data_IF_145476688278
#
_entry.id   IF_145476688278
#
_cell.length_a   1.000
_cell.length_b   1.000
_cell.length_c   1.000
_cell.angle_alpha   90.00
_cell.angle_beta   90.00
_cell.angle_gamma   90.00
#
_symmetry.space_group_name_H-M   'P 1'
#
loop_
_entity.id
_entity.type
_entity.pdbx_description
1 polymer ?
#
# COMPACT_ATOMS: atom_id res chain seq x y z
N UNK A 1 -13.25 -11.08 -13.98
CA UNK A 1 -12.23 -11.18 -12.92
C UNK A 1 -12.10 -9.75 -12.45
N UNK A 2 -12.22 -8.39 -12.48
CA UNK A 2 -11.46 -7.31 -12.28
C UNK A 2 -13.01 -6.86 -12.09
N UNK A 3 -14.01 -6.74 -12.65
CA UNK A 3 -15.26 -6.40 -11.78
C UNK A 3 -15.41 -6.90 -10.50
N UNK A 4 -15.47 -8.56 -10.29
CA UNK A 4 -15.32 -9.20 -8.99
C UNK A 4 -14.57 -8.57 -7.96
N UNK A 5 -13.46 -7.93 -8.11
CA UNK A 5 -12.57 -7.03 -6.98
C UNK A 5 -13.42 -5.76 -6.76
N UNK A 6 -13.60 -5.27 -7.65
CA UNK A 6 -14.32 -4.07 -7.09
C UNK A 6 -15.69 -4.35 -6.43
N UNK A 7 -16.96 -5.45 -6.79
CA UNK A 7 -17.99 -5.51 -5.72
C UNK A 7 -17.38 -6.30 -4.43
N UNK A 8 -16.75 -7.27 -4.28
CA UNK A 8 -15.92 -7.57 -3.35
C UNK A 8 -15.29 -6.85 -2.51
N UNK A 9 -14.78 -5.93 -3.09
CA UNK A 9 -14.41 -4.51 -2.12
C UNK A 9 -15.30 -3.53 -1.71
N UNK A 10 -16.58 -3.64 -2.68
CA UNK A 10 -17.49 -2.24 -2.49
C UNK A 10 -16.73 -0.95 -2.73
N UNK A 11 -15.27 -1.11 -3.88
CA UNK A 11 -14.69 -0.21 -4.33
C UNK A 11 -15.22 0.66 -5.80
N UNK A 12 -15.03 1.72 -5.99
CA UNK A 12 -15.70 2.73 -7.15
C UNK A 12 -14.87 2.32 -8.48
N UNK A 13 -15.49 1.95 -9.66
CA UNK A 13 -14.53 1.41 -10.51
C UNK A 13 -14.15 2.28 -11.42
N UNK A 14 -13.67 3.72 -11.35
CA UNK A 14 -13.01 4.24 -11.19
C UNK A 14 -11.48 4.71 -10.80
N UNK A 15 -11.62 3.59 -9.83
CA UNK A 15 -9.98 3.83 -9.09
C UNK A 15 -9.30 2.84 -9.43
N UNK A 16 -8.51 3.32 -9.99
CA UNK A 16 -7.33 2.58 -10.76
C UNK A 16 -6.57 1.04 -9.84
N UNK A 17 -6.43 0.17 -10.63
CA UNK A 17 -5.48 -0.69 -9.97
C UNK A 17 -4.02 -1.01 -10.46
N UNK A 18 -3.37 -1.56 -9.30
CA UNK A 18 -1.80 -1.63 -9.80
C UNK A 18 -1.73 -3.25 -10.26
N UNK A 19 -1.42 -3.34 -11.34
CA UNK A 19 -0.88 -4.90 -12.08
C UNK A 19 0.82 -4.99 -11.88
N UNK A 20 0.63 -6.11 -11.16
CA UNK A 20 1.55 -6.73 -10.63
C UNK A 20 2.30 -7.70 -11.86
N UNK A 21 3.13 -7.81 -12.42
CA UNK A 21 4.29 -8.12 -13.20
C UNK A 21 5.04 -9.71 -12.83
N UNK A 22 5.56 -10.07 -13.65
CA UNK A 22 6.81 -11.06 -13.06
C UNK A 22 8.03 -10.63 -13.21
N UNK A 23 8.24 -9.82 -14.19
CA UNK A 23 9.51 -9.48 -14.10
C UNK A 23 9.42 -7.49 -14.98
N UNK A 24 10.90 -7.29 -14.22
CA UNK A 24 10.99 -5.84 -15.24
C UNK A 24 10.55 -5.39 -16.95
N UNK A 25 11.08 -6.78 -17.80
CA UNK A 25 11.26 -6.56 -18.92
C UNK A 25 8.92 -6.84 -19.43
N UNK A 26 8.65 -7.02 -18.80
CA UNK A 26 7.57 -7.09 -19.11
C UNK A 26 6.81 -5.73 -19.29
N UNK A 27 7.02 -4.70 -18.33
CA UNK A 27 7.29 -3.18 -18.62
C UNK A 27 6.90 -2.53 -20.05
N UNK A 28 7.29 -3.22 -21.01
CA UNK A 28 7.32 -2.85 -22.42
C UNK A 28 5.64 -3.00 -23.20
N UNK A 29 5.71 -4.42 -22.48
CA UNK A 29 3.54 -4.82 -23.07
C UNK A 29 2.77 -3.77 -22.14
N UNK A 30 3.33 -3.39 -21.06
CA UNK A 30 1.59 -2.77 -20.48
C UNK A 30 2.20 -1.02 -20.60
N UNK A 31 3.12 -0.21 -21.19
CA UNK A 31 3.60 0.82 -21.89
C UNK A 31 3.94 1.01 -22.79
N UNK A 32 3.90 2.36 -23.64
CA UNK A 32 4.29 2.77 -24.67
C UNK A 32 5.61 3.71 -24.84
N UNK A 33 5.39 4.19 -23.24
CA UNK A 33 6.96 5.73 -23.10
C UNK A 33 7.41 5.32 -21.53
N UNK A 34 9.01 4.41 -21.64
CA UNK A 34 9.09 4.32 -20.53
C UNK A 34 10.47 5.52 -20.30
N UNK A 35 10.52 6.47 -19.66
CA UNK A 35 11.80 7.25 -19.10
C UNK A 35 12.89 6.69 -18.92
N UNK A 36 13.74 6.41 -19.25
CA UNK A 36 15.43 6.26 -18.63
C UNK A 36 15.42 6.07 -17.03
N UNK A 37 14.94 7.26 -16.09
CA UNK A 37 15.06 7.20 -14.77
C UNK A 37 14.13 6.05 -14.30
N UNK A 38 12.61 5.99 -14.99
CA UNK A 38 12.26 4.62 -14.52
C UNK A 38 12.76 3.81 -14.74
N UNK A 39 13.54 3.10 -15.93
CA UNK A 39 13.86 1.89 -15.70
C UNK A 39 15.44 1.37 -14.69
N UNK A 40 15.80 3.11 -14.40
CA UNK A 40 17.30 3.06 -13.49
C UNK A 40 16.70 2.49 -11.88
N UNK A 41 15.29 3.37 -12.10
CA UNK A 41 14.49 2.92 -10.71
C UNK A 41 14.07 1.84 -10.64
N UNK A 42 13.19 0.97 -12.08
CA UNK A 42 13.35 -0.54 -11.75
C UNK A 42 14.19 -1.46 -11.14
N UNK A 43 15.25 -1.07 -12.37
CA UNK A 43 16.64 -2.40 -11.70
C UNK A 43 16.89 -1.82 -10.44
N UNK A 44 16.75 -0.83 -9.88
CA UNK A 44 17.04 -0.87 -8.22
C UNK A 44 16.42 -1.76 -6.93
N UNK A 45 15.29 -1.13 -7.46
CA UNK A 45 13.70 -1.54 -7.13
C UNK A 45 13.13 -2.55 -6.69
N UNK A 46 13.36 -3.70 -7.87
CA UNK A 46 12.10 -4.07 -8.35
C UNK A 46 13.25 -5.92 -8.22
N UNK A 47 12.82 -7.31 -7.75
CA UNK A 47 11.65 -6.78 -7.28
C UNK A 47 11.55 -6.22 -5.82
N UNK A 48 10.29 -5.71 -5.64
CA UNK A 48 10.38 -4.79 -3.98
C UNK A 48 8.97 -4.12 -3.99
N UNK A 49 9.49 -3.00 -3.06
CA UNK A 49 7.60 -2.29 -2.78
C UNK A 49 7.85 -1.16 -3.24
N UNK A 50 7.93 -1.13 -4.87
CA UNK A 50 7.67 0.09 -5.48
C UNK A 50 7.00 -0.15 -6.52
N UNK A 51 6.16 1.03 -7.28
CA UNK A 51 5.09 1.04 -8.19
C UNK A 51 5.38 2.04 -8.99
N UNK A 52 5.68 1.63 -10.30
CA UNK A 52 5.64 3.02 -11.48
C UNK A 52 4.70 3.36 -12.02
N UNK A 53 3.81 4.61 -12.12
CA UNK A 53 2.83 5.13 -12.73
C UNK A 53 3.33 5.43 -14.25
N UNK A 54 3.04 5.17 -15.15
CA UNK A 54 3.75 5.08 -16.61
C UNK A 54 2.49 5.21 -17.57
N UNK A 55 3.14 6.00 -18.74
CA UNK A 55 1.63 5.77 -19.85
C UNK A 55 1.32 4.84 -20.63
N UNK A 56 -0.37 4.30 -20.45
CA UNK A 56 -0.58 2.84 -20.71
C UNK A 56 -0.19 2.65 -22.26
N UNK A 57 0.22 1.30 -22.15
CA UNK A 57 -0.27 0.75 -23.91
C UNK A 57 -1.80 0.40 -23.96
N UNK A 58 -2.43 -0.05 -25.11
CA UNK A 58 -3.67 -0.85 -25.58
C UNK A 58 -4.23 -2.10 -24.70
N UNK A 59 -2.46 -2.98 -23.96
CA UNK A 59 -2.87 -4.15 -22.96
C UNK A 59 -3.68 -3.12 -21.88
N UNK A 60 -3.45 -2.19 -21.15
CA UNK A 60 -4.03 -1.64 -19.97
C UNK A 60 -5.23 -0.90 -20.44
N UNK A 61 -6.71 -1.62 -20.18
CA UNK A 61 -7.96 -1.60 -20.24
C UNK A 61 -8.29 -0.38 -19.41
N UNK A 62 -9.69 0.29 -19.70
CA UNK A 62 -9.97 1.72 -19.06
C UNK A 62 -10.76 0.87 -17.54
N UNK A 63 -11.14 -0.64 -17.95
CA UNK A 63 -11.47 -1.10 -16.02
C UNK A 63 -10.31 -1.64 -15.13
N UNK A 64 -8.94 -1.83 -15.74
CA UNK A 64 -7.79 -1.32 -14.80
C UNK A 64 -7.49 0.15 -14.22
N UNK A 65 -7.00 1.02 -15.29
CA UNK A 65 -6.96 2.15 -15.13
C UNK A 65 -7.75 3.43 -14.85
N UNK A 66 -9.01 2.91 -14.39
CA UNK A 66 -10.11 3.37 -13.99
C UNK A 66 -10.38 4.77 -15.21
N UNK A 67 -10.01 4.26 -16.06
CA UNK A 67 -10.32 5.62 -17.57
C UNK A 67 -9.23 6.43 -17.77
N UNK A 68 -7.95 6.44 -16.56
CA UNK A 68 -6.97 6.97 -16.92
C UNK A 68 -6.10 6.37 -18.16
N UNK A 69 -5.33 7.88 -18.81
CA UNK A 69 -4.22 7.75 -19.71
C UNK A 69 -2.92 6.64 -18.97
N UNK A 70 -3.11 6.33 -18.10
CA UNK A 70 -1.74 5.69 -16.82
C UNK A 70 -1.96 4.31 -16.87
N UNK A 71 -0.78 3.76 -16.43
CA UNK A 71 -1.19 2.28 -15.89
C UNK A 71 0.14 2.12 -14.58
N UNK A 72 -0.40 1.52 -13.50
CA UNK A 72 0.34 1.28 -12.34
C UNK A 72 1.16 -0.33 -12.14
N UNK A 73 2.19 -0.19 -12.60
CA UNK A 73 3.13 -1.49 -12.41
C UNK A 73 4.63 -1.51 -11.52
N UNK A 74 4.05 -2.97 -11.45
CA UNK A 74 5.23 -3.05 -10.05
C UNK A 74 5.51 -4.60 -10.06
N UNK A 75 6.64 -4.88 -9.64
CA UNK A 75 7.65 -6.74 -9.43
C UNK A 75 7.72 -6.83 -7.96
N UNK A 76 6.50 -7.84 -7.55
CA UNK A 76 6.20 -7.88 -6.13
C UNK A 76 7.65 -8.65 -5.72
N UNK A 77 8.51 -8.71 -4.34
CA UNK A 77 9.30 -9.28 -4.08
C UNK A 77 9.14 -10.63 -2.61
N UNK A 78 7.28 -11.15 -3.34
CA UNK A 78 7.25 -12.02 -2.75
C UNK A 78 7.48 -13.44 -3.18
N UNK A 79 8.31 -14.57 -2.59
CA UNK A 79 8.36 -15.74 -3.48
C UNK A 79 6.86 -16.46 -4.02
N UNK A 80 5.83 -16.41 -3.59
CA UNK A 80 4.06 -17.30 -3.97
C UNK A 80 3.88 -16.03 -4.75
N UNK A 81 4.38 -14.84 -4.10
CA UNK A 81 3.59 -13.55 -5.52
C UNK A 81 4.32 -13.85 -6.77
N UNK A 82 5.49 -13.91 -6.97
CA UNK A 82 6.55 -13.55 -8.09
C UNK A 82 6.23 -15.50 -8.76
N UNK A 83 6.21 -16.37 -7.72
CA UNK A 83 6.00 -17.91 -8.13
C UNK A 83 4.28 -17.75 -8.98
N UNK A 84 3.55 -17.65 -8.37
CA UNK A 84 2.25 -17.12 -9.33
C UNK A 84 2.35 -16.41 -10.45
N UNK A 85 2.82 -15.44 -10.65
CA UNK A 85 3.01 -14.36 -11.37
C UNK A 85 3.69 -15.38 -12.70
N UNK A 86 4.80 -15.83 -12.32
CA UNK A 86 5.75 -16.46 -13.26
C UNK A 86 4.35 -18.01 -14.09
N UNK A 87 3.97 -18.47 -13.35
CA UNK A 87 2.98 -19.89 -13.77
C UNK A 87 1.85 -19.15 -14.48
N UNK A 88 1.30 -18.38 -14.12
CA UNK A 88 0.90 -17.41 -14.67
C UNK A 88 0.91 -16.74 -16.43
N UNK A 89 2.15 -16.37 -16.18
CA UNK A 89 2.87 -16.15 -17.12
C UNK A 89 3.12 -17.06 -18.87
N UNK A 90 3.51 -18.49 -17.81
CA UNK A 90 3.74 -19.42 -18.97
C UNK A 90 2.48 -20.08 -19.60
N UNK A 91 1.39 -19.89 -18.62
CA UNK A 91 0.01 -19.60 -19.25
C UNK A 91 -0.65 -18.71 -20.24
N UNK A 92 0.19 -18.02 -20.89
CA UNK A 92 -0.13 -16.69 -21.89
C UNK A 92 -0.84 -15.65 -20.75
N UNK A 93 -0.56 -15.41 -19.45
CA UNK A 93 -1.01 -14.27 -18.67
C UNK A 93 0.33 -13.04 -18.50
N UNK A 94 -0.44 -11.57 -18.83
CA UNK A 94 0.61 -10.62 -18.52
C UNK A 94 0.94 -10.04 -17.65
N UNK A 95 0.10 -10.06 -16.69
CA UNK A 95 0.00 -9.67 -15.33
C UNK A 95 -1.34 -9.79 -14.60
N UNK A 96 -1.39 -9.66 -13.04
CA UNK A 96 -3.17 -9.58 -12.12
C UNK A 96 -2.24 -8.49 -11.85
N UNK A 97 -4.01 -8.03 -12.06
CA UNK A 97 -4.23 -6.05 -11.11
C UNK A 97 -4.65 -6.59 -9.54
N UNK A 98 -4.40 -5.98 -8.97
CA UNK A 98 -4.38 -6.80 -7.62
C UNK A 98 -4.55 -5.12 -6.89
N UNK A 99 -5.55 -4.55 -5.67
CA UNK A 99 -5.42 -3.77 -5.01
C UNK A 99 -5.34 -5.05 -3.33
N UNK A 100 -5.18 -4.32 -2.59
CA UNK A 100 -5.32 -4.49 -1.14
C UNK A 100 -6.19 -5.74 -0.72
N UNK A 101 -6.31 -6.41 -0.07
CA UNK A 101 -7.07 -7.39 -0.27
C UNK A 101 -8.53 -7.59 1.40
N UNK A 102 -8.80 -5.77 1.45
CA UNK A 102 -9.65 -5.66 2.56
C UNK A 102 -10.69 -4.85 1.79
N UNK A 103 -12.08 -4.63 2.57
CA UNK A 103 -13.50 -3.62 2.36
C UNK A 103 -12.50 -2.35 2.06
N UNK A 104 -13.28 -1.56 1.13
CA UNK A 104 -12.42 -0.33 0.79
C UNK A 104 -12.98 0.99 1.92
N UNK A 105 -11.61 1.74 2.07
CA UNK A 105 -11.56 2.34 3.32
C UNK A 105 -11.24 1.62 4.77
N UNK A 106 -11.23 0.31 4.40
CA UNK A 106 -10.66 0.01 5.61
C UNK A 106 -9.11 -0.56 5.89
N UNK A 107 -8.75 -0.35 6.98
CA UNK A 107 -7.13 -1.27 7.12
C UNK A 107 -6.74 -2.39 6.43
N UNK A 108 -5.56 -1.87 5.79
CA UNK A 108 -5.05 -2.84 4.95
C UNK A 108 -4.54 -4.58 6.11
N UNK A 109 -5.19 -5.45 5.54
CA UNK A 109 -4.80 -6.84 5.80
C UNK A 109 -3.46 -7.02 5.62
N UNK A 110 -2.24 -7.71 6.61
CA UNK A 110 -0.97 -7.64 6.42
C UNK A 110 -0.62 -9.33 6.96
N UNK A 111 -2.47 -10.01 7.13
CA UNK A 111 -1.98 -11.82 7.22
C UNK A 111 -2.80 -12.37 6.01
N UNK A 112 -2.66 -13.93 6.04
CA UNK A 112 -4.33 -14.38 5.83
C UNK A 112 -5.12 -13.72 6.26
N UNK A 113 -5.27 -14.66 7.74
CA UNK A 113 -6.04 -14.60 9.04
C UNK A 113 -7.19 -13.41 8.63
N UNK A 114 -6.10 -11.94 8.77
CA UNK A 114 -7.06 -10.27 8.54
C UNK A 114 -8.06 -10.47 6.84
N UNK A 115 -7.22 -11.27 5.81
CA UNK A 115 -7.90 -11.32 4.42
C UNK A 115 -9.17 -11.92 4.71
N UNK A 116 -9.33 -13.09 5.88
CA UNK A 116 -10.50 -14.30 5.88
C UNK A 116 -11.29 -13.40 6.55
N UNK A 117 -10.95 -12.65 7.58
CA UNK A 117 -11.92 -11.50 8.23
C UNK A 117 -12.42 -11.15 7.61
N UNK A 118 -12.21 -10.23 6.77
CA UNK A 118 -11.93 -8.87 6.06
C UNK A 118 -13.17 -9.16 4.76
N UNK A 119 -12.72 -10.35 4.28
CA UNK A 119 -13.04 -10.74 2.53
C UNK A 119 -14.02 -12.04 2.40
N UNK A 120 -14.09 -12.80 3.58
CA UNK A 120 -14.69 -14.47 3.63
C UNK A 120 -16.19 -14.42 3.17
N UNK A 121 -16.97 -13.28 3.51
CA UNK A 121 -18.68 -13.05 3.13
C UNK A 121 -18.54 -12.57 1.69
N UNK A 122 -17.57 -12.23 0.90
CA UNK A 122 -17.54 -11.63 -0.44
C UNK A 122 -17.03 -12.59 -1.56
N UNK A 123 -16.32 -13.82 -1.15
CA UNK A 123 -15.68 -14.72 -1.97
C UNK A 123 -16.35 -15.67 -2.05
N UNK A 124 -16.21 -16.40 -3.45
CA UNK A 124 -17.04 -17.15 -4.15
C UNK A 124 -16.08 -18.39 -3.85
N UNK A 125 -16.67 -19.33 -4.41
CA UNK A 125 -16.39 -21.38 -3.70
C UNK A 125 -14.63 -21.46 -4.66
N UNK A 126 -14.60 -20.81 -5.92
CA UNK A 126 -12.90 -21.08 -6.44
C UNK A 126 -12.30 -19.67 -5.97
N UNK A 127 -12.25 -18.52 -5.18
CA UNK A 127 -11.39 -17.54 -4.88
C UNK A 127 -10.40 -18.55 -3.77
N UNK A 128 -9.14 -17.86 -4.06
CA UNK A 128 -8.57 -18.70 -2.77
C UNK A 128 -7.24 -17.75 -2.42
N UNK A 129 -7.05 -17.99 -0.85
CA UNK A 129 -6.22 -16.90 -0.13
C UNK A 129 -4.95 -17.62 -0.19
N UNK A 130 -3.98 -17.25 -0.57
CA UNK A 130 -2.56 -17.92 -0.68
C UNK A 130 -2.09 -17.68 0.56
N UNK A 131 -1.79 -18.28 1.81
CA UNK A 131 -1.24 -18.03 2.88
C UNK A 131 0.66 -17.82 2.92
N UNK A 132 0.92 -16.59 2.24
CA UNK A 132 2.56 -15.92 2.40
C UNK A 132 3.15 -15.94 3.15
N UNK A 133 2.65 -15.38 5.05
CA UNK A 133 2.67 -15.54 5.69
C UNK A 133 2.39 -13.62 5.65
N UNK A 134 3.00 -13.20 7.30
CA UNK A 134 2.42 -12.04 7.68
C UNK A 134 3.39 -11.22 6.40
N UNK A 135 3.12 -9.78 6.06
CA UNK A 135 3.74 -8.85 5.23
C UNK A 135 4.91 -7.98 5.86
N UNK A 136 6.27 -8.60 5.39
CA UNK A 136 7.53 -7.76 5.61
C UNK A 136 7.21 -6.17 5.78
N UNK A 137 7.21 -5.48 4.82
CA UNK A 137 6.93 -3.89 5.01
C UNK A 137 6.21 -3.30 5.74
N UNK A 138 4.75 -4.33 5.59
CA UNK A 138 3.45 -3.69 6.45
C UNK A 138 2.65 -2.54 6.01
N UNK A 139 3.53 -1.41 5.18
CA UNK A 139 2.46 -0.47 4.72
C UNK A 139 2.96 -0.67 2.99
N UNK A 140 1.94 0.11 2.24
CA UNK A 140 2.20 -0.04 0.49
C UNK A 140 3.18 0.50 -0.11
N UNK A 141 3.32 0.08 -1.39
CA UNK A 141 4.35 0.27 -2.34
C UNK A 141 4.28 1.80 -1.95
N UNK A 142 5.64 2.62 -2.21
CA UNK A 142 5.84 3.78 -3.00
C UNK A 142 5.22 3.48 -4.35
N UNK A 143 4.48 4.53 -4.75
CA UNK A 143 4.14 5.28 -6.05
C UNK A 143 4.75 6.23 -6.26
N UNK A 144 5.30 5.99 -8.05
CA UNK A 144 5.71 6.94 -8.34
C UNK A 144 5.46 7.30 -9.43
N UNK A 145 5.39 8.72 -9.72
CA UNK A 145 4.57 8.76 -11.40
C UNK A 145 5.76 9.02 -12.19
N UNK A 146 5.82 8.55 -13.02
CA UNK A 146 6.99 8.60 -13.89
C UNK A 146 6.73 8.88 -16.07
N UNK A 147 5.28 9.68 -15.78
CA UNK A 147 4.78 10.49 -16.86
C UNK A 147 5.49 11.47 -17.58
N UNK A 148 6.25 12.33 -16.59
CA UNK A 148 6.77 13.73 -16.66
C UNK A 148 8.27 13.53 -17.06
N UNK A 149 8.97 14.46 -17.07
CA UNK A 149 10.18 14.81 -17.06
C UNK A 149 11.43 14.10 -15.62
N UNK A 150 10.72 14.45 -14.84
CA UNK A 150 11.28 14.44 -13.26
C UNK A 150 9.91 13.04 -12.61
N UNK A 151 11.22 12.69 -11.53
CA UNK A 151 9.45 11.56 -10.89
C UNK A 151 8.60 12.79 -10.20
N UNK A 152 7.46 12.19 -9.64
CA UNK A 152 6.88 12.55 -8.20
C UNK A 152 6.47 11.21 -7.90
N UNK A 153 6.30 11.81 -5.88
CA UNK A 153 5.96 10.46 -4.94
C UNK A 153 4.53 10.74 -5.01
N UNK A 154 3.46 9.89 -5.45
CA UNK A 154 2.25 10.07 -5.39
C UNK A 154 1.83 9.63 -4.35
N UNK A 155 2.50 8.59 -3.51
CA UNK A 155 2.19 8.31 -2.57
C UNK A 155 3.41 7.80 -1.76
N UNK A 156 3.75 8.02 -0.28
CA UNK A 156 5.05 7.46 0.20
C UNK A 156 5.31 6.14 0.73
N UNK A 157 6.71 5.47 0.62
CA UNK A 157 6.20 4.32 0.83
C UNK A 157 7.81 4.00 1.89
N UNK A 158 8.04 2.52 1.41
CA UNK A 158 9.60 2.30 2.14
C UNK A 158 10.84 2.62 1.24
N UNK A 159 10.56 3.36 -0.24
CA UNK A 159 11.05 3.87 -0.68
C UNK A 159 11.43 4.82 -0.98
N UNK A 160 11.89 5.63 -0.46
CA UNK A 160 12.02 6.86 0.23
C UNK A 160 12.70 8.20 -1.18
N UNK A 161 12.52 9.47 -1.04
CA UNK A 161 12.76 10.11 -1.56
C UNK A 161 14.25 10.25 -1.87
N UNK A 162 14.97 10.25 -0.61
CA UNK A 162 16.93 10.17 -0.68
C UNK A 162 17.11 8.82 -1.97
N UNK A 163 16.35 7.34 -1.46
CA UNK A 163 17.04 6.48 -2.21
C UNK A 163 16.93 6.54 -4.11
N UNK A 164 15.21 7.27 -4.22
CA UNK A 164 14.56 7.77 -5.33
C UNK A 164 16.02 8.90 -6.43
N UNK A 165 16.08 9.80 -5.50
CA UNK A 165 17.41 10.91 -5.83
C UNK A 165 18.37 10.69 -6.06
N UNK A 166 18.99 9.17 -5.50
CA UNK A 166 20.41 8.41 -5.25
C UNK A 166 20.28 7.83 -6.74
N UNK A 167 19.62 7.20 -7.14
CA UNK A 167 19.23 6.04 -7.86
C UNK A 167 19.50 6.70 -9.57
N UNK A 168 18.70 8.01 -9.40
CA UNK A 168 18.05 8.96 -10.95
C UNK A 168 19.14 10.20 -10.85
N UNK A 169 19.85 10.72 -10.12
CA UNK A 169 20.10 12.23 -9.95
C UNK A 169 19.38 13.51 -9.77
N UNK A 170 18.12 12.68 -10.11
CA UNK A 170 17.09 13.59 -10.25
C UNK A 170 16.34 14.17 -9.01
N UNK A 171 15.92 15.48 -9.13
CA UNK A 171 15.31 16.13 -7.86
C UNK A 171 13.51 15.66 -8.07
N UNK A 172 13.21 15.28 -7.14
CA UNK A 172 11.28 15.03 -7.05
C UNK A 172 10.45 16.48 -7.34
N UNK A 173 10.15 16.33 -8.51
CA UNK A 173 9.18 17.24 -8.83
C UNK A 173 7.55 17.12 -7.26
N UNK A 174 7.04 18.56 -7.59
CA UNK A 174 6.23 18.60 -6.61
C UNK A 174 4.99 18.00 -6.54
N UNK A 175 4.37 17.14 -5.77
CA UNK A 175 3.24 16.14 -5.67
C UNK A 175 1.74 16.56 -6.15
N UNK A 176 1.82 17.71 -6.63
CA UNK A 176 0.25 17.73 -7.11
C UNK A 176 0.10 17.70 -8.52
N UNK A 177 -0.53 16.24 -8.96
CA UNK A 177 -1.24 15.79 -9.89
C UNK A 177 -2.40 15.07 -10.11
N UNK A 178 -2.61 15.41 -11.29
CA UNK A 178 -4.42 14.83 -11.42
C UNK A 178 -4.63 13.56 -11.68
N UNK A 179 -3.30 12.58 -11.47
CA UNK A 179 -3.42 11.34 -11.54
C UNK A 179 -4.02 10.29 -10.28
N UNK A 180 -5.16 9.85 -10.29
CA UNK A 180 -5.72 9.15 -9.02
C UNK A 180 -4.92 7.67 -9.21
N UNK A 181 -4.60 7.34 -7.77
CA UNK A 181 -3.90 6.49 -7.19
C UNK A 181 -4.94 5.44 -5.98
N UNK A 182 -4.19 4.20 -6.13
CA UNK A 182 -4.69 3.38 -4.68
C UNK A 182 -4.30 4.27 -3.76
N UNK A 183 -4.68 4.27 -2.42
CA UNK A 183 -4.46 4.87 -1.30
C UNK A 183 -4.38 6.30 -0.91
N UNK A 184 -4.14 7.19 -2.47
CA UNK A 184 -5.00 8.87 -2.52
C UNK A 184 -6.20 9.49 -1.76
N UNK A 185 -6.71 8.48 -1.53
CA UNK A 185 -8.25 9.18 -0.72
C UNK A 185 -7.57 9.67 0.55
N UNK A 186 -8.71 10.55 1.23
CA UNK A 186 -8.63 11.23 2.22
C UNK A 186 -8.90 10.52 3.38
N UNK A 187 -9.83 9.95 3.23
CA UNK A 187 -9.88 8.66 4.21
C UNK A 187 -9.85 7.54 4.15
N UNK A 188 -9.08 6.95 4.31
CA UNK A 188 -8.27 5.64 4.27
C UNK A 188 -7.64 5.15 4.98
N UNK A 189 -7.81 3.33 4.66
CA UNK A 189 -6.99 2.94 6.46
C UNK A 189 -7.56 3.00 7.92
N UNK A 190 -8.53 3.58 7.81
CA UNK A 190 -9.68 3.88 8.85
C UNK A 190 -9.92 2.38 9.84
N UNK A 191 -9.71 2.04 11.28
CA UNK A 191 -10.38 1.41 11.44
C UNK A 191 -11.78 2.02 12.17
N UNK A 192 -12.54 0.69 12.84
CA UNK A 192 -14.05 1.19 13.64
C UNK A 192 -13.42 2.47 14.65
N UNK A 193 -12.28 2.16 15.58
CA UNK A 193 -11.82 3.27 16.67
C UNK A 193 -11.60 4.31 16.18
N UNK A 194 -11.84 4.97 16.34
CA UNK A 194 -11.66 6.57 16.42
C UNK A 194 -9.82 6.53 16.44
N UNK A 195 -9.35 7.16 15.44
CA UNK A 195 -7.89 7.38 15.46
C UNK A 195 -7.28 8.57 16.26
N UNK A 196 -6.33 8.92 16.71
CA UNK A 196 -6.20 10.66 17.18
C UNK A 196 -4.81 10.30 17.65
N UNK A 197 -3.94 11.42 17.05
CA UNK A 197 -2.58 11.87 16.73
C UNK A 197 -1.84 12.99 17.98
N UNK A 198 -0.49 12.05 18.50
CA UNK A 198 0.30 13.09 19.07
C UNK A 198 -0.38 13.70 20.42
N UNK A 199 -1.42 13.08 20.71
CA UNK A 199 -1.63 13.44 22.41
C UNK A 199 -0.99 12.67 23.17
N UNK A 200 -2.04 12.75 24.79
CA UNK A 200 -1.72 12.08 25.80
C UNK A 200 -2.49 10.52 25.67
N UNK A 201 -2.57 9.75 25.98
CA UNK A 201 -3.63 8.68 25.94
C UNK A 201 -4.50 8.88 27.32
N UNK A 202 -5.59 8.09 27.04
CA UNK A 202 -6.48 8.25 28.84
C UNK A 202 -6.90 6.96 28.91
N UNK A 203 -7.14 6.31 29.99
CA UNK A 203 -7.16 5.58 30.45
C UNK A 203 -8.48 5.03 29.58
N UNK A 204 -8.42 3.85 29.35
CA UNK A 204 -9.15 3.11 28.23
C UNK A 204 -8.83 2.79 26.81
N UNK A 205 -7.88 3.93 26.21
CA UNK A 205 -7.77 4.15 24.70
C UNK A 205 -6.44 3.29 24.65
N UNK A 206 -6.61 2.73 23.55
CA UNK A 206 -5.66 1.54 22.69
C UNK A 206 -4.55 3.04 22.52
N UNK A 207 -2.49 2.72 22.84
CA UNK A 207 -1.97 3.38 22.29
C UNK A 207 -0.72 2.54 21.37
N UNK A 208 -0.41 3.55 20.26
CA UNK A 208 0.55 3.06 19.20
C UNK A 208 1.90 3.73 19.94
N UNK A 209 2.95 3.44 20.14
CA UNK A 209 3.98 4.25 19.89
C UNK A 209 5.28 3.64 20.07
N UNK A 210 6.43 4.07 20.34
CA UNK A 210 7.89 3.19 19.84
C UNK A 210 8.35 2.97 21.78
N UNK A 211 8.74 1.55 21.48
CA UNK A 211 9.55 1.17 22.97
C UNK A 211 9.68 1.92 23.45
N UNK A 212 10.65 2.80 23.31
CA UNK A 212 11.02 3.95 24.51
C UNK A 212 10.06 4.88 25.28
N UNK A 213 8.95 4.56 24.45
CA UNK A 213 7.57 5.71 25.19
C UNK A 213 6.93 4.92 25.89
N UNK A 214 7.08 5.32 27.42
CA UNK A 214 5.95 4.66 28.30
C UNK A 214 4.52 4.47 28.07
N UNK A 215 4.18 3.50 28.74
CA UNK A 215 2.37 3.62 28.57
C UNK A 215 1.56 4.09 30.03
N UNK A 216 0.76 4.81 29.80
CA UNK A 216 0.54 5.66 30.88
C UNK A 216 -0.55 4.35 31.66
N UNK A 217 -1.28 4.14 32.76
CA UNK A 217 -2.06 3.51 33.78
C UNK A 217 -3.21 3.32 33.08
N UNK A 218 -3.65 2.41 32.42
CA UNK A 218 -5.01 1.79 32.49
C UNK A 218 -5.26 2.37 30.66
N UNK A 219 -4.24 2.58 30.38
CA UNK A 219 -3.75 2.69 28.82
C UNK A 219 -3.58 1.31 28.11
N UNK A 220 -4.33 1.08 26.83
CA UNK A 220 -4.15 -0.27 26.33
C UNK A 220 -3.03 -0.13 25.55
N UNK A 221 -1.81 -0.81 25.31
CA UNK A 221 -0.61 -1.11 24.36
C UNK A 221 -0.69 -1.85 23.86
N UNK A 222 -0.88 -0.93 22.62
CA UNK A 222 -1.25 -2.12 21.16
C UNK A 222 -0.19 -2.53 20.33
N UNK A 223 1.01 -1.50 20.31
CA UNK A 223 1.85 -2.14 19.49
C UNK A 223 3.45 -1.18 20.53
N UNK A 224 4.93 -2.00 20.37
CA UNK A 224 5.57 -1.28 21.43
C UNK A 224 6.58 -1.54 20.30
N UNK A 225 6.77 -1.14 19.06
CA UNK A 225 8.00 -0.98 18.17
C UNK A 225 9.47 -0.52 18.60
N UNK A 226 10.46 -1.01 18.22
CA UNK A 226 11.82 -0.80 18.50
C UNK A 226 12.27 0.29 17.49
N UNK A 227 11.96 0.32 16.29
CA UNK A 227 12.35 1.47 14.78
C UNK A 227 11.21 1.49 14.30
N UNK A 228 11.46 2.19 13.49
CA UNK A 228 10.17 2.92 12.41
C UNK A 228 10.02 1.48 11.59
N UNK A 229 10.82 0.84 10.75
CA UNK A 229 10.64 -0.43 10.14
C UNK A 229 9.45 -1.30 10.62
N UNK A 230 9.77 -1.90 12.51
CA UNK A 230 9.25 -2.65 13.27
C UNK A 230 7.52 -1.99 13.43
N UNK A 231 8.05 -0.15 13.21
CA UNK A 231 6.34 0.57 13.41
C UNK A 231 4.97 0.22 12.29
N UNK A 232 6.10 0.18 10.83
CA UNK A 232 5.44 -0.09 9.60
C UNK A 232 4.69 -1.13 9.46
N UNK A 233 5.57 -2.39 9.73
CA UNK A 233 5.13 -4.05 9.87
C UNK A 233 4.01 -4.05 11.37
N UNK A 234 3.89 -3.38 12.44
CA UNK A 234 2.73 -3.92 13.40
C UNK A 234 1.81 -2.64 12.91
N UNK A 235 1.60 -1.76 12.34
CA UNK A 235 0.53 -0.57 11.65
C UNK A 235 -0.60 -0.92 12.11
N UNK A 236 -0.68 -1.65 10.90
CA UNK A 236 -1.97 -2.33 10.80
C UNK A 236 -2.87 -3.24 11.46
N UNK A 237 -1.60 -4.02 11.82
CA UNK A 237 -2.32 -4.90 12.53
C UNK A 237 -2.73 -4.52 14.37
N UNK A 238 -1.75 -3.23 14.65
CA UNK A 238 -2.20 -2.75 15.83
C UNK A 238 -4.06 -2.18 15.94
N UNK A 239 -3.84 -1.27 14.58
CA UNK A 239 -5.13 -0.89 14.61
C UNK A 239 -6.36 -1.55 14.49
N UNK A 240 -5.93 -2.75 13.90
CA UNK A 240 -7.44 -3.85 13.50
C UNK A 240 -7.31 -4.59 15.01
N UNK A 241 -6.06 -4.55 16.12
CA UNK A 241 -6.73 -5.04 17.45
C UNK A 241 -7.40 -4.36 18.09
N UNK A 242 -7.30 -2.92 17.77
CA UNK A 242 -8.31 -1.22 18.42
C UNK A 242 -9.72 -2.27 18.28
N UNK A 243 -9.85 -2.32 16.45
CA UNK A 243 -11.49 -2.88 16.41
C UNK A 243 -11.53 -4.36 17.04
N UNK A 244 -11.26 -5.22 17.34
CA UNK A 244 -11.16 -6.56 17.94
C UNK A 244 -11.36 -6.83 19.02
N UNK A 245 -10.56 -5.64 20.11
CA UNK A 245 -11.14 -5.10 21.70
C UNK A 245 -11.66 -4.23 22.00
N UNK A 246 -12.68 -3.90 20.57
CA UNK A 246 -13.74 -2.65 20.91
C UNK A 246 -13.03 -1.63 21.37
N UNK A 247 -12.01 -1.18 21.05
CA UNK A 247 -11.58 0.26 21.86
C UNK A 247 -12.65 1.19 21.37
N UNK A 248 -12.72 2.41 21.67
CA UNK A 248 -13.60 3.38 21.03
C UNK A 248 -11.80 3.80 20.45
N UNK A 249 -11.23 4.56 21.24
CA UNK A 249 -10.46 5.11 19.92
C UNK A 249 -8.83 4.57 20.45
N UNK A 250 -7.76 4.70 19.58
CA UNK A 250 -6.64 4.96 19.08
C UNK A 250 -5.44 5.92 19.50
N UNK A 251 -4.89 6.13 20.25
CA UNK A 251 -3.84 7.47 20.19
C UNK A 251 -2.49 6.83 19.80
N UNK A 252 -1.91 7.55 18.92
CA UNK A 252 -0.89 6.98 18.04
C UNK A 252 0.11 7.73 18.25
N UNK A 253 1.27 8.04 18.60
CA UNK A 253 2.51 9.02 18.76
C UNK A 253 3.46 8.58 18.14
N UNK A 254 2.97 9.54 16.65
CA UNK A 254 4.14 9.21 15.63
C UNK A 254 5.79 9.22 15.17
N UNK A 255 6.16 8.21 15.35
CA UNK A 255 7.29 8.36 14.50
C UNK A 255 8.31 9.70 13.77
N UNK A 256 9.68 9.72 14.08
CA UNK A 256 9.70 10.97 13.77
C UNK A 256 10.97 10.77 12.34
N UNK A 257 11.29 11.12 11.64
CA UNK A 257 12.24 11.05 10.59
C UNK A 257 11.47 10.83 9.29
N UNK A 258 12.44 10.83 8.10
CA UNK A 258 12.50 11.15 6.85
C UNK A 258 12.86 10.02 6.01
N UNK A 259 12.50 8.79 6.91
CA UNK A 259 12.58 7.24 5.87
C UNK A 259 11.05 6.87 6.12
N UNK A 260 11.01 5.31 6.69
CA UNK A 260 9.74 4.70 6.15
C UNK A 260 8.43 5.67 7.51
N UNK A 261 9.01 6.51 8.03
CA UNK A 261 8.32 7.42 9.55
C UNK A 261 7.25 8.19 7.85
N UNK A 262 7.84 8.80 6.97
CA UNK A 262 6.92 9.60 6.35
C UNK A 262 5.80 8.51 5.83
N UNK A 263 5.97 7.58 5.36
CA UNK A 263 4.60 6.65 5.09
C UNK A 263 3.85 6.12 6.12
N UNK A 264 4.26 5.99 7.07
CA UNK A 264 3.18 6.01 8.42
C UNK A 264 2.85 7.07 9.08
N UNK A 265 3.36 8.24 8.99
CA UNK A 265 2.55 9.52 9.23
C UNK A 265 1.47 9.58 7.75
N UNK A 266 1.61 9.50 6.95
CA UNK A 266 0.49 9.46 5.61
C UNK A 266 -0.36 8.60 6.05
N UNK A 267 -0.27 7.56 5.87
CA UNK A 267 -1.40 6.16 6.63
C UNK A 267 -2.32 6.73 8.03
N UNK A 268 -1.34 7.36 9.04
CA UNK A 268 -1.82 8.03 10.64
C UNK A 268 -2.74 9.35 10.23
N UNK A 269 -2.45 10.13 9.31
CA UNK A 269 -3.24 11.23 8.75
C UNK A 269 -4.45 10.47 7.68
N UNK A 270 -4.15 9.99 6.76
CA UNK A 270 -5.67 9.03 6.59
C UNK A 270 -6.24 8.91 7.51
N UNK A 271 -6.02 7.73 7.87
CA UNK A 271 -6.71 7.15 9.14
C UNK A 271 -7.44 7.82 10.59
N UNK A 272 -6.79 9.38 10.57
CA UNK A 272 -7.58 9.72 11.85
C UNK A 272 -8.47 10.54 11.26
N UNK A 273 -8.72 11.01 9.63
CA UNK A 273 -9.85 11.54 9.50
C UNK A 273 -10.92 10.93 9.42
N UNK A 274 -10.97 9.47 9.98
CA UNK A 274 -12.06 8.30 10.09
C UNK A 274 -12.57 7.74 8.67
N UNK A 275 -13.89 7.21 8.68
CA UNK A 275 -14.76 6.65 7.25
C UNK A 275 -15.50 7.35 7.45
#
# INVERSE_FOLDING_TARGET
AVARIYKAKGRPADHPLIVHISEMQDIAEWSNEIPDYAIALARSFWPGPMTLILKRSSLAKDFITGGQETVGLRVPDHVIALALLNEFKKLGGKGIAAPSANRFGHVSPTTSAAVTAELSEYLEENDLILDGGPSQVGVESTIIDCTGELPKILRPGAITEEMITGVTGLVIADSVSDIRVSGSLENHYSPAAKVILDIAPASGDGFIALSNIETPAGVVRLASPQNNEEFARLLYTALRSADQQELARVVVAQPAGDDISVAIRDRLLRASRGR
#
